data_IF_632976418129
#
_entry.id   IF_632976418129
#
_cell.length_a   1.000
_cell.length_b   1.000
_cell.length_c   1.000
_cell.angle_alpha   90.00
_cell.angle_beta   90.00
_cell.angle_gamma   90.00
#
_symmetry.space_group_name_H-M   'P 1'
#
loop_
_entity.id
_entity.type
_entity.pdbx_description
1 polymer ?
#
# COMPACT_ATOMS: atom_id res chain seq x y z
N UNK A 1 12.36 -10.67 -13.36
CA UNK A 1 13.23 -10.00 -13.39
C UNK A 1 13.84 -9.20 -14.41
N UNK A 2 13.55 -9.68 -15.89
CA UNK A 2 13.42 -9.13 -17.85
C UNK A 2 12.72 -8.11 -17.33
N UNK A 3 11.29 -8.09 -17.16
CA UNK A 3 10.65 -7.16 -16.76
C UNK A 3 11.02 -5.76 -15.80
N UNK A 4 11.54 -6.27 -14.75
CA UNK A 4 11.29 -5.23 -13.76
C UNK A 4 12.58 -4.39 -14.13
N UNK A 5 13.90 -4.68 -14.74
CA UNK A 5 14.85 -4.48 -14.81
C UNK A 5 15.00 -3.68 -16.41
N UNK A 6 14.38 -4.22 -17.59
CA UNK A 6 14.38 -3.90 -18.74
C UNK A 6 13.24 -2.00 -18.59
N UNK A 7 11.96 -2.61 -17.37
CA UNK A 7 10.76 -1.55 -17.08
C UNK A 7 12.07 -0.31 -16.19
N UNK A 8 12.91 -0.21 -15.51
CA UNK A 8 14.11 0.69 -14.82
C UNK A 8 14.79 1.22 -15.83
N UNK A 9 15.73 0.23 -16.89
CA UNK A 9 15.84 0.64 -18.01
C UNK A 9 15.64 1.72 -18.78
N UNK A 10 14.50 0.82 -19.45
CA UNK A 10 13.35 2.02 -20.48
C UNK A 10 13.26 3.64 -19.56
N UNK A 11 12.91 3.58 -18.70
CA UNK A 11 12.46 4.92 -17.87
C UNK A 11 14.03 5.89 -18.02
N UNK A 12 14.91 5.26 -18.13
CA UNK A 12 15.94 6.22 -18.39
C UNK A 12 16.49 7.00 -19.14
N UNK A 13 16.07 6.60 -20.34
CA UNK A 13 16.46 7.27 -21.89
C UNK A 13 15.26 8.17 -22.71
N UNK A 14 14.70 9.28 -22.09
CA UNK A 14 14.22 10.49 -22.93
C UNK A 14 14.74 11.32 -22.97
N UNK A 15 15.77 11.92 -23.65
CA UNK A 15 16.35 13.26 -23.90
C UNK A 15 15.41 13.90 -24.34
N UNK A 16 15.18 15.28 -23.89
CA UNK A 16 14.15 16.55 -24.44
C UNK A 16 12.91 16.05 -23.90
N UNK A 17 12.37 16.97 -23.12
CA UNK A 17 11.15 17.07 -22.04
C UNK A 17 10.56 15.94 -21.02
N UNK A 18 10.69 16.29 -20.04
CA UNK A 18 10.26 15.40 -19.10
C UNK A 18 10.68 14.26 -17.99
N UNK A 19 10.35 14.50 -17.20
CA UNK A 19 10.85 14.26 -15.84
C UNK A 19 11.77 12.77 -15.43
N UNK A 20 12.74 13.20 -15.37
CA UNK A 20 13.66 12.07 -14.74
C UNK A 20 13.05 11.51 -13.67
N UNK A 21 12.50 10.22 -13.68
CA UNK A 21 12.31 9.50 -12.26
C UNK A 21 13.78 8.95 -11.96
N UNK A 22 14.85 9.48 -11.76
CA UNK A 22 15.82 8.97 -11.42
C UNK A 22 15.79 8.20 -9.94
N UNK A 23 15.82 6.79 -10.25
CA UNK A 23 15.97 6.38 -8.96
C UNK A 23 16.86 6.18 -8.23
N UNK A 24 17.10 6.26 -6.99
CA UNK A 24 18.36 6.09 -5.45
C UNK A 24 19.03 5.06 -6.11
N UNK A 25 20.11 5.69 -5.50
CA UNK A 25 21.59 4.53 -5.92
C UNK A 25 20.94 3.57 -5.14
N UNK A 26 20.16 3.96 -4.09
CA UNK A 26 20.17 3.01 -3.37
C UNK A 26 19.16 1.54 -3.82
N UNK A 27 17.88 2.24 -4.65
CA UNK A 27 17.13 1.46 -4.94
C UNK A 27 17.47 0.98 -6.36
N UNK A 28 18.92 1.24 -7.11
CA UNK A 28 19.50 0.57 -8.00
C UNK A 28 20.31 -0.64 -7.23
N UNK A 29 20.89 -0.33 -6.12
CA UNK A 29 21.74 -1.30 -5.48
C UNK A 29 20.66 -3.08 -5.29
N UNK A 30 19.57 -2.03 -4.62
CA UNK A 30 18.54 -3.21 -4.07
C UNK A 30 17.89 -4.43 -5.10
N UNK A 31 17.92 -3.65 -6.45
CA UNK A 31 17.55 -4.15 -7.85
C UNK A 31 19.27 -5.41 -8.04
N UNK A 32 20.22 -4.25 -8.34
CA UNK A 32 21.18 -5.19 -7.93
C UNK A 32 21.19 -6.55 -7.30
N UNK A 33 20.89 -6.29 -6.33
CA UNK A 33 21.38 -7.72 -5.29
C UNK A 33 19.78 -8.93 -5.34
N UNK A 34 18.75 -8.24 -5.36
CA UNK A 34 17.40 -8.80 -5.61
C UNK A 34 17.85 -10.36 -6.39
N UNK A 35 17.41 -11.06 -6.47
CA UNK A 35 16.80 -12.41 -6.61
C UNK A 35 15.55 -12.23 -7.39
N UNK A 36 15.19 -13.05 -8.86
CA UNK A 36 14.11 -12.98 -9.53
C UNK A 36 12.81 -13.98 -8.33
N UNK A 37 13.13 -14.35 -7.60
CA UNK A 37 12.30 -14.79 -6.52
C UNK A 37 11.70 -13.34 -5.36
N UNK A 38 12.91 -13.07 -5.15
CA UNK A 38 12.34 -11.93 -4.09
C UNK A 38 11.57 -10.45 -5.21
N UNK A 39 11.86 -10.71 -6.12
CA UNK A 39 11.38 -10.18 -6.93
C UNK A 39 9.76 -10.48 -7.60
N UNK A 40 9.29 -11.81 -8.15
CA UNK A 40 8.29 -12.36 -7.67
C UNK A 40 7.52 -11.83 -6.14
N UNK A 41 8.68 -12.46 -5.20
CA UNK A 41 7.70 -12.12 -3.84
C UNK A 41 7.67 -10.51 -3.93
N UNK A 42 8.25 -9.47 -4.09
CA UNK A 42 7.60 -8.14 -3.84
C UNK A 42 6.61 -8.30 -4.97
N UNK A 43 6.36 -8.46 -5.77
CA UNK A 43 4.94 -8.17 -7.13
C UNK A 43 4.20 -8.80 -6.49
N UNK A 44 4.14 -9.70 -5.93
CA UNK A 44 3.17 -10.69 -5.14
C UNK A 44 2.41 -9.53 -4.14
N UNK A 45 3.32 -9.28 -2.74
CA UNK A 45 3.15 -8.43 -1.82
C UNK A 45 2.61 -6.93 -2.45
N UNK A 46 3.01 -6.58 -3.72
CA UNK A 46 2.58 -5.01 -4.15
C UNK A 46 0.82 -4.78 -3.68
N UNK A 47 0.24 -6.20 -4.35
CA UNK A 47 -1.31 -5.62 -4.39
C UNK A 47 -1.75 -5.79 -2.93
N UNK A 48 -1.27 -5.80 -1.84
CA UNK A 48 -1.35 -5.60 -0.01
C UNK A 48 -1.05 -4.63 0.14
N UNK A 49 -0.42 -3.25 -0.54
CA UNK A 49 0.16 -2.75 0.06
C UNK A 49 -0.67 -1.33 0.21
N UNK A 50 -0.58 -0.60 1.29
CA UNK A 50 -1.90 0.21 1.68
C UNK A 50 -1.17 1.66 1.75
N UNK A 51 -1.68 2.31 1.06
CA UNK A 51 -1.10 3.98 0.75
C UNK A 51 -0.16 4.43 -0.27
N UNK A 52 0.13 3.72 -0.80
CA UNK A 52 1.82 3.08 -1.57
C UNK A 52 2.85 2.85 -0.57
N UNK A 53 2.62 2.53 0.81
CA UNK A 53 3.45 2.77 1.83
C UNK A 53 3.76 2.06 3.03
N UNK A 54 2.35 1.54 2.77
CA UNK A 54 2.78 0.09 4.12
C UNK A 54 1.93 -1.27 3.85
N UNK A 55 2.44 -2.21 4.21
CA UNK A 55 1.79 -3.72 4.00
C UNK A 55 1.24 -3.15 6.06
N UNK A 56 0.37 -4.14 5.80
CA UNK A 56 -0.61 -4.44 7.27
C UNK A 56 0.17 -5.47 8.08
N UNK A 57 0.21 -5.01 9.02
CA UNK A 57 0.54 -5.56 10.09
C UNK A 57 -0.17 -7.06 10.98
N UNK A 58 -1.01 -7.92 9.89
CA UNK A 58 -1.48 -8.79 10.93
C UNK A 58 -1.48 -10.13 10.73
N UNK A 59 -0.74 -10.82 11.66
CA UNK A 59 -0.50 -12.37 11.27
C UNK A 59 -1.70 -13.11 10.98
N UNK A 60 -2.07 -13.39 11.27
CA UNK A 60 -3.42 -14.07 10.35
C UNK A 60 -4.17 -13.27 9.46
N UNK A 61 -4.63 -12.24 8.94
CA UNK A 61 -5.02 -11.46 7.51
C UNK A 61 -3.53 -11.99 6.69
N UNK A 62 -2.31 -11.62 7.15
CA UNK A 62 -1.12 -11.85 6.22
C UNK A 62 -1.48 -13.21 5.09
N UNK A 63 -1.42 -14.20 6.69
CA UNK A 63 -1.58 -15.90 6.31
C UNK A 63 -2.42 -16.18 5.72
N UNK A 64 -3.85 -15.17 5.73
CA UNK A 64 -4.93 -15.86 4.86
C UNK A 64 -4.68 -15.49 3.43
N UNK A 65 -3.86 -14.35 3.22
CA UNK A 65 -3.91 -14.13 1.68
C UNK A 65 -1.96 -14.78 1.04
N UNK A 66 -1.42 -15.29 1.99
CA UNK A 66 0.03 -16.33 1.78
C UNK A 66 1.06 -15.39 1.52
N UNK A 67 0.77 -14.58 2.37
CA UNK A 67 1.89 -13.71 2.69
C UNK A 67 2.68 -14.35 4.39
N UNK A 68 3.71 -15.20 4.11
CA UNK A 68 4.23 -15.40 5.63
C UNK A 68 5.24 -14.62 6.29
N UNK A 69 6.12 -14.86 7.63
CA UNK A 69 6.87 -13.91 8.36
C UNK A 69 8.15 -13.67 7.16
N UNK A 70 8.14 -14.86 6.86
CA UNK A 70 9.53 -15.57 6.38
C UNK A 70 9.72 -14.34 5.01
N UNK A 71 8.61 -14.25 4.64
CA UNK A 71 8.35 -13.22 3.47
C UNK A 71 8.79 -11.86 3.32
N UNK A 72 8.06 -11.49 4.85
CA UNK A 72 8.22 -10.05 5.14
C UNK A 72 9.69 -10.19 5.84
N UNK A 73 10.29 -10.83 6.15
CA UNK A 73 12.12 -11.03 6.78
C UNK A 73 12.77 -10.77 5.22
N UNK A 74 12.28 -11.64 4.01
CA UNK A 74 13.23 -11.91 2.89
C UNK A 74 13.06 -10.61 2.10
N UNK A 75 11.82 -9.52 2.33
CA UNK A 75 11.42 -8.36 1.84
C UNK A 75 12.45 -7.03 3.05
N UNK A 76 12.58 -7.07 3.79
CA UNK A 76 13.16 -6.42 4.71
C UNK A 76 15.12 -6.85 4.48
N UNK A 77 15.35 -8.06 4.04
CA UNK A 77 17.21 -8.18 3.85
C UNK A 77 17.06 -7.47 2.32
N UNK A 78 16.27 -7.44 1.27
CA UNK A 78 16.20 -6.75 0.20
C UNK A 78 16.38 -5.31 0.15
N UNK A 79 16.04 -5.03 1.79
CA UNK A 79 15.68 -3.66 1.84
C UNK A 79 14.43 -2.57 1.58
N UNK A 80 13.64 -3.38 1.03
CA UNK A 80 12.20 -3.05 0.26
C UNK A 80 11.05 -2.87 1.00
N UNK A 81 11.10 -3.46 2.53
CA UNK A 81 10.43 -2.86 3.52
C UNK A 81 11.39 -2.61 5.08
N UNK A 82 10.11 -2.69 5.91
CA UNK A 82 11.01 -2.57 7.75
C UNK A 82 10.42 -3.35 8.46
N UNK A 83 11.18 -4.21 8.86
CA UNK A 83 9.97 -5.54 9.71
C UNK A 83 10.23 -5.03 11.03
N UNK A 84 11.35 -4.12 11.37
CA UNK A 84 12.67 -4.40 12.73
C UNK A 84 11.78 -3.34 13.92
N UNK A 85 10.49 -3.10 13.49
CA UNK A 85 9.90 -1.90 14.42
C UNK A 85 8.39 -2.53 14.43
N UNK A 86 8.17 -2.02 15.92
CA UNK A 86 6.22 -1.61 16.35
C UNK A 86 5.97 -0.30 15.14
N UNK A 87 5.92 -0.53 14.09
CA UNK A 87 5.22 0.86 13.84
C UNK A 87 4.01 1.08 13.84
N UNK A 88 3.33 1.84 13.92
CA UNK A 88 2.07 2.11 13.99
C UNK A 88 1.26 3.55 13.69
N UNK A 89 0.83 3.33 12.13
CA UNK A 89 0.68 4.61 11.31
C UNK A 89 -0.76 5.04 12.31
N UNK A 90 -0.87 6.30 12.72
CA UNK A 90 -2.08 7.18 13.19
C UNK A 90 -2.37 7.90 11.86
N UNK A 91 -3.62 8.00 11.81
CA UNK A 91 -4.41 8.63 11.14
C UNK A 91 -4.83 9.14 11.74
N UNK A 92 -5.26 10.59 11.96
CA UNK A 92 -6.45 11.66 12.40
C UNK A 92 -7.19 12.54 12.04
N UNK A 93 -8.52 11.91 12.68
CA UNK A 93 -9.85 12.52 12.13
C UNK A 93 -9.56 14.07 11.37
N UNK A 94 -10.03 14.32 10.48
CA UNK A 94 -10.23 15.98 10.10
C UNK A 94 -11.39 16.42 10.60
N UNK A 95 -11.18 18.01 10.19
CA UNK A 95 -12.29 18.60 11.10
C UNK A 95 -13.96 18.51 10.54
N UNK A 96 -13.58 17.56 9.65
CA UNK A 96 -15.24 16.70 9.55
C UNK A 96 -15.14 15.66 9.84
N UNK A 97 -14.78 15.15 11.18
CA UNK A 97 -14.72 14.09 11.58
C UNK A 97 -14.25 12.60 10.61
N UNK A 98 -13.65 12.96 9.80
CA UNK A 98 -13.23 11.72 8.48
C UNK A 98 -11.73 11.80 8.77
N UNK A 99 -11.41 9.74 8.29
CA UNK A 99 -9.78 9.96 8.17
C UNK A 99 -10.21 8.92 6.99
N UNK A 100 -9.24 9.36 5.95
CA UNK A 100 -9.04 8.77 5.05
C UNK A 100 -7.91 7.56 4.48
N UNK A 101 -8.08 6.65 4.07
CA UNK A 101 -6.95 5.71 3.84
C UNK A 101 -7.15 5.47 2.45
N UNK A 102 -5.55 5.35 1.74
CA UNK A 102 -6.32 5.21 -0.11
C UNK A 102 -5.73 3.79 0.16
N UNK A 103 -5.94 2.57 -0.73
CA UNK A 103 -6.46 1.46 -1.21
C UNK A 103 -6.05 1.20 -2.94
N UNK A 104 -5.81 2.42 -3.61
CA UNK A 104 -5.04 2.19 -4.80
C UNK A 104 -6.43 2.73 -5.48
N UNK A 105 -7.17 1.65 -5.98
CA UNK A 105 -8.95 2.06 -7.04
C UNK A 105 -9.64 2.13 -5.94
N UNK A 106 -9.63 2.48 -4.56
CA UNK A 106 -10.44 2.93 -3.30
C UNK A 106 -10.07 3.80 -2.68
N UNK A 107 -10.65 3.96 -1.86
CA UNK A 107 -10.69 5.38 -0.96
C UNK A 107 -11.10 4.68 0.41
N UNK A 108 -10.81 4.28 1.66
CA UNK A 108 -11.44 4.32 3.06
C UNK A 108 -11.54 5.47 3.77
N UNK A 109 -13.23 5.41 3.89
CA UNK A 109 -13.54 6.53 4.87
C UNK A 109 -13.45 6.42 6.24
N UNK A 110 -13.06 6.40 7.45
CA UNK A 110 -13.87 6.04 8.10
C UNK A 110 -14.24 7.47 8.89
N UNK A 111 -15.58 7.63 9.16
CA UNK A 111 -16.33 8.31 10.45
C UNK A 111 -16.71 8.28 11.61
N UNK A 112 -16.10 8.85 12.51
CA UNK A 112 -16.26 8.73 13.85
C UNK A 112 -17.02 9.94 14.70
N UNK A 113 -17.51 10.00 15.71
CA UNK A 113 -17.66 11.21 16.28
C UNK A 113 -17.13 11.24 18.11
N UNK A 114 -16.44 9.80 18.42
CA UNK A 114 -15.33 9.96 19.71
C UNK A 114 -14.21 9.52 19.37
N UNK A 115 -13.70 9.21 18.26
CA UNK A 115 -12.50 8.46 17.65
C UNK A 115 -11.84 9.45 16.73
N UNK A 116 -10.72 10.44 17.33
CA UNK A 116 -9.84 11.48 16.82
C UNK A 116 -8.28 10.71 16.21
N UNK A 117 -8.09 9.76 16.43
CA UNK A 117 -7.29 8.79 15.72
C UNK A 117 -7.74 7.40 15.34
N UNK A 118 -7.13 6.56 14.81
CA UNK A 118 -6.91 5.15 14.40
C UNK A 118 -5.12 4.68 13.87
N UNK A 119 -5.15 3.79 14.60
CA UNK A 119 -3.99 3.08 15.17
C UNK A 119 -3.58 1.83 13.95
N UNK A 120 -2.75 1.52 13.14
CA UNK A 120 -2.65 0.68 12.17
C UNK A 120 -1.40 0.13 12.44
N UNK A 121 -1.00 -0.82 13.12
CA UNK A 121 0.38 -1.49 12.80
C UNK A 121 0.56 -2.05 11.41
N UNK A 122 2.09 -1.58 11.38
CA UNK A 122 2.21 -2.04 9.86
C UNK A 122 3.44 -2.25 9.69
N UNK A 123 4.23 -2.56 8.26
CA UNK A 123 5.79 -2.66 7.92
C UNK A 123 5.79 -1.30 7.10
N UNK A 124 6.46 -0.83 7.03
CA UNK A 124 6.70 0.51 6.05
C UNK A 124 7.32 0.53 4.93
N UNK A 125 6.95 0.35 3.91
CA UNK A 125 7.59 0.10 2.66
C UNK A 125 9.41 1.46 2.73
N UNK A 126 10.25 0.75 2.22
CA UNK A 126 11.19 1.52 2.37
C UNK A 126 11.21 2.87 1.25
N UNK A 127 12.52 3.82 0.59
CA UNK A 127 12.36 4.70 0.00
C UNK A 127 12.40 3.57 -1.19
N UNK A 128 13.31 2.41 -1.66
CA UNK A 128 13.39 1.65 -2.55
C UNK A 128 12.00 0.83 -2.74
N UNK A 129 11.52 0.08 -1.74
CA UNK A 129 10.06 -0.37 -1.83
C UNK A 129 9.51 0.69 -2.22
N UNK A 130 9.10 1.62 -1.97
CA UNK A 130 8.68 2.52 -3.05
C UNK A 130 8.41 2.86 -4.36
N UNK A 131 9.71 3.46 -4.19
CA UNK A 131 10.15 3.63 -5.82
C UNK A 131 10.52 2.47 -6.45
N UNK A 132 10.19 1.41 -6.14
CA UNK A 132 9.80 0.03 -7.17
C UNK A 132 8.37 -0.67 -7.28
N UNK A 133 7.77 -0.01 -6.17
CA UNK A 133 6.34 -0.13 -6.40
C UNK A 133 5.90 0.46 -7.89
N UNK A 134 6.27 1.98 -7.90
CA UNK A 134 5.57 2.12 -8.84
C UNK A 134 5.94 1.84 -9.88
N UNK A 135 7.09 0.92 -10.85
CA UNK A 135 6.93 0.03 -11.47
C UNK A 135 6.20 -1.35 -11.53
N UNK A 136 6.13 -1.66 -10.39
CA UNK A 136 5.11 -2.97 -10.40
C UNK A 136 3.52 -2.57 -10.74
N UNK A 137 3.19 -3.56 -11.77
CA UNK A 137 2.24 -3.86 -12.45
C UNK A 137 1.18 -4.13 -11.07
N UNK A 138 0.76 -3.54 -10.49
CA UNK A 138 -0.48 -3.84 -9.76
C UNK A 138 -1.94 -4.27 -10.77
N UNK A 139 -1.99 -5.47 -9.96
CA UNK A 139 -3.45 -6.14 -10.14
C UNK A 139 -4.23 -4.91 -9.57
N UNK A 140 -5.70 -5.52 -9.86
CA UNK A 140 -6.76 -4.41 -9.26
C UNK A 140 -6.83 -4.39 -7.51
N UNK A 141 -7.03 -3.62 -6.68
CA UNK A 141 -7.24 -4.33 -5.64
C UNK A 141 -7.66 -4.77 -5.04
N UNK A 142 -7.27 -5.95 -4.50
CA UNK A 142 -8.08 -7.65 -3.49
C UNK A 142 -8.97 -6.80 -2.58
N UNK A 143 -10.81 -6.55 -3.45
CA UNK A 143 -11.36 -6.13 -2.24
C UNK A 143 -11.59 -7.26 -1.22
N UNK A 144 -11.23 -8.07 -1.10
CA UNK A 144 -11.58 -9.44 -0.17
C UNK A 144 -10.38 -8.86 1.03
N UNK A 145 -9.32 -8.79 0.91
CA UNK A 145 -8.06 -8.31 1.25
C UNK A 145 -8.88 -7.29 2.16
N UNK A 146 -9.08 -6.15 1.19
CA UNK A 146 -9.56 -4.44 2.01
C UNK A 146 -10.80 -4.89 2.82
N UNK A 147 -12.13 -5.65 2.90
CA UNK A 147 -13.33 -6.12 3.35
C UNK A 147 -12.66 -6.62 4.86
N UNK A 148 -11.57 -7.90 4.61
CA UNK A 148 -10.73 -8.28 5.82
C UNK A 148 -10.01 -7.16 6.93
N UNK A 149 -9.21 -6.29 5.85
CA UNK A 149 -8.99 -5.25 6.78
C UNK A 149 -9.54 -4.70 7.57
N UNK A 150 -10.88 -4.09 6.94
CA UNK A 150 -11.70 -3.22 7.49
C UNK A 150 -12.48 -3.85 8.48
N UNK A 151 -12.63 -5.08 8.09
CA UNK A 151 -13.38 -5.70 9.57
C UNK A 151 -12.36 -5.65 11.10
N UNK A 152 -10.93 -6.16 10.57
CA UNK A 152 -10.03 -6.07 11.88
C UNK A 152 -10.02 -4.52 12.60
N UNK A 153 -10.36 -3.68 11.22
CA UNK A 153 -10.28 -1.98 12.43
C UNK A 153 -11.54 -1.74 12.91
N UNK A 154 -12.79 -2.39 12.11
CA UNK A 154 -14.04 -2.25 13.07
C UNK A 154 -13.57 -3.02 14.49
N UNK A 155 -13.51 -4.28 14.38
CA UNK A 155 -13.68 -4.68 15.78
C UNK A 155 -12.42 -4.34 16.61
N UNK A 156 -11.82 -3.61 16.54
CA UNK A 156 -10.76 -2.94 16.92
C UNK A 156 -11.25 -0.99 17.97
N UNK A 157 -12.46 -0.87 17.19
CA UNK A 157 -12.98 0.37 16.99
C UNK A 157 -14.30 0.54 16.73
N UNK A 158 -14.81 -0.21 17.88
CA UNK A 158 -16.59 0.09 18.01
C UNK A 158 -17.49 1.02 17.07
N UNK A 159 -17.00 2.21 17.84
CA UNK A 159 -17.61 3.24 17.19
C UNK A 159 -17.66 3.65 16.02
N UNK A 160 -16.66 3.54 15.09
CA UNK A 160 -16.24 3.73 13.48
C UNK A 160 -17.23 3.13 13.13
N UNK A 161 -17.75 4.01 11.76
CA UNK A 161 -18.48 3.77 10.63
C UNK A 161 -17.60 3.65 9.60
N UNK A 162 -17.84 3.15 8.67
CA UNK A 162 -16.92 2.93 7.04
C UNK A 162 -17.88 3.06 5.55
N UNK A 163 -17.02 3.87 4.71
CA UNK A 163 -17.71 4.20 3.68
C UNK A 163 -16.53 3.54 2.59
N UNK A 164 -16.43 2.80 1.56
CA UNK A 164 -15.81 2.25 0.47
C UNK A 164 -15.93 3.15 -0.33
N UNK A 165 -15.11 4.08 -1.11
CA UNK A 165 -15.23 4.88 -2.18
C UNK A 165 -14.52 4.33 -3.36
N UNK A 166 -14.95 4.27 -4.54
CA UNK A 166 -14.00 3.77 -6.02
C UNK A 166 -14.29 5.11 -6.38
N UNK A 167 -12.37 5.41 -6.39
CA UNK A 167 -11.78 6.45 -7.06
C UNK A 167 -12.24 6.48 -8.54
N UNK A 168 -12.75 7.55 -9.30
CA UNK A 168 -12.75 8.27 -10.35
C UNK A 168 -11.70 8.61 -11.34
N UNK A 169 -11.03 9.52 -10.20
CA UNK A 169 -9.82 10.21 -10.70
C UNK A 169 -9.08 10.86 -9.21
N UNK A 170 -7.77 11.24 -9.52
CA UNK A 170 -6.89 11.84 -8.54
C UNK A 170 -6.69 12.75 -9.20
N UNK A 171 -6.25 14.09 -7.94
CA UNK A 171 -5.69 15.10 -9.06
C UNK A 171 -5.09 16.10 -7.63
N UNK A 172 -4.06 15.88 -7.02
CA UNK A 172 -2.93 16.24 -6.50
C UNK A 172 -3.75 15.64 -5.18
N UNK A 173 -4.22 16.53 -4.51
CA UNK A 173 -4.19 16.49 -2.79
C UNK A 173 -5.52 15.61 -2.72
N UNK A 174 -6.23 15.68 -4.31
CA UNK A 174 -7.72 15.22 -4.13
C UNK A 174 -8.05 14.09 -5.22
N UNK A 175 -9.41 13.57 -4.35
CA UNK A 175 -9.59 12.11 -4.84
C UNK A 175 -11.59 12.42 -4.98
N UNK A 176 -11.09 12.04 -6.21
CA UNK A 176 -12.84 11.98 -7.05
C UNK A 176 -13.05 10.88 -7.07
N UNK A 177 -14.01 10.31 -5.95
CA UNK A 177 -14.82 9.51 -6.24
C UNK A 177 -15.93 8.80 -7.11
N UNK A 178 -16.65 7.93 -7.61
CA UNK A 178 -17.48 7.47 -7.99
C UNK A 178 -18.43 8.14 -7.27
N UNK A 179 -20.13 8.71 -7.86
CA UNK A 179 -20.94 8.90 -7.68
C UNK A 179 -21.90 7.85 -6.43
N UNK A 180 -21.14 6.37 -6.52
CA UNK A 180 -21.69 5.76 -5.22
C UNK A 180 -20.66 5.40 -4.52
N UNK A 181 -21.06 6.12 -3.27
CA UNK A 181 -20.54 5.45 -2.07
C UNK A 181 -20.81 3.88 -1.94
N UNK A 182 -19.77 2.57 -1.30
CA UNK A 182 -20.43 1.28 -1.43
C UNK A 182 -20.02 1.12 -0.21
N UNK A 183 -21.39 0.71 0.40
CA UNK A 183 -21.49 -0.01 1.79
C UNK A 183 -20.61 -1.12 1.74
N UNK A 184 -19.95 -1.93 2.59
CA UNK A 184 -19.66 -2.90 3.01
C UNK A 184 -20.08 -3.64 3.21
N UNK A 185 -21.50 -4.22 3.79
CA UNK A 185 -21.90 -5.01 3.27
C UNK A 185 -22.61 -5.24 2.22
N UNK A 186 -22.07 -4.57 1.30
CA UNK A 186 -22.68 -5.08 0.26
C UNK A 186 -21.75 -5.77 -0.75
N UNK A 187 -20.54 -6.58 -0.23
CA UNK A 187 -19.81 -7.01 -1.53
C UNK A 187 -18.89 -8.52 -0.14
#
# INVERSE_FOLDING_TARGET
>A
MRNLLHCALLHGEKINDVYYNSYSLKTLECLRNMSIIDAMLFERIADFVISDSYLFNDKALNSKYGISYDDILNLDDCGLINSSGLISLQKKSSNEKKILIDLYDYVLLFYSEHTQFISINNFPLTRAGRELLSIVKKNRANTDYIRDFIRIIQNKNRDISFTLCKVAAKAGDKVICEDKEISIDEY
#
